data_IF_393085359090
#
_entry.id   IF_393085359090
#
_cell.length_a   1.000
_cell.length_b   1.000
_cell.length_c   1.000
_cell.angle_alpha   90.00
_cell.angle_beta   90.00
_cell.angle_gamma   90.00
#
_symmetry.space_group_name_H-M   'P 1'
#
loop_
_entity.id
_entity.type
_entity.pdbx_description
1 polymer ?
#
# COMPACT_ATOMS: atom_id res chain seq x y z
N UNK A 1 -15.21 -11.69 -6.01
CA UNK A 1 -14.02 -12.14 -5.76
C UNK A 1 -13.15 -11.04 -6.86
N UNK A 2 -12.65 -10.27 -6.33
CA UNK A 2 -11.80 -9.05 -6.75
C UNK A 2 -10.51 -8.78 -6.34
N UNK A 3 -9.25 -8.84 -7.08
CA UNK A 3 -8.31 -8.51 -6.32
C UNK A 3 -7.55 -6.95 -6.90
N UNK A 4 -7.49 -5.88 -6.02
CA UNK A 4 -7.01 -4.71 -6.50
C UNK A 4 -5.31 -4.63 -6.38
N UNK A 5 -5.25 -3.58 -6.95
CA UNK A 5 -3.33 -3.37 -7.88
C UNK A 5 -4.18 -1.87 -7.94
N UNK A 6 -2.96 -1.11 -7.05
CA UNK A 6 -3.34 0.77 -6.97
C UNK A 6 -1.27 0.97 -6.89
N UNK A 7 -0.57 1.77 -7.32
CA UNK A 7 0.97 2.59 -7.10
C UNK A 7 0.04 4.18 -7.39
N UNK A 8 1.82 4.69 -7.01
CA UNK A 8 1.96 6.43 -7.31
C UNK A 8 0.70 6.98 -7.14
N UNK A 9 0.12 6.77 -5.62
CA UNK A 9 -0.68 7.52 -5.08
C UNK A 9 -0.23 8.93 -4.21
N UNK A 10 0.97 8.99 -4.35
CA UNK A 10 2.04 9.96 -3.42
C UNK A 10 1.66 10.85 -2.53
N UNK A 11 0.86 10.17 -1.15
CA UNK A 11 0.87 10.63 -0.15
C UNK A 11 0.91 11.87 0.15
N UNK A 12 0.70 13.10 0.17
CA UNK A 12 1.26 14.32 1.05
C UNK A 12 0.57 15.12 1.53
N UNK A 13 1.00 15.69 2.86
CA UNK A 13 0.21 16.03 3.51
C UNK A 13 -0.07 17.88 3.18
N UNK A 14 0.60 18.27 2.11
CA UNK A 14 0.05 19.50 1.05
C UNK A 14 -1.26 18.47 0.17
N UNK A 15 -1.11 18.30 -0.27
CA UNK A 15 -2.14 17.18 -1.11
C UNK A 15 -3.43 16.68 -0.28
N UNK A 16 -4.07 16.62 0.72
CA UNK A 16 -4.97 16.14 1.89
C UNK A 16 -6.13 15.49 1.03
N UNK A 17 -6.62 16.19 -0.39
CA UNK A 17 -7.77 15.47 -1.03
C UNK A 17 -7.73 13.96 -1.47
N UNK A 18 -5.86 13.75 -1.76
CA UNK A 18 -5.67 12.46 -2.12
C UNK A 18 -5.84 11.48 -0.97
N UNK A 19 -5.35 11.95 0.17
CA UNK A 19 -5.65 10.84 1.04
C UNK A 19 -6.91 10.58 1.80
N UNK A 20 -7.64 11.45 1.56
CA UNK A 20 -9.26 11.57 1.87
C UNK A 20 -9.76 10.80 0.59
N UNK A 21 -9.47 10.59 -0.64
CA UNK A 21 -9.78 9.77 -1.59
C UNK A 21 -9.40 8.68 -1.41
N UNK A 22 -8.31 8.09 -0.99
CA UNK A 22 -7.58 7.10 -0.65
C UNK A 22 -8.38 6.59 0.25
N UNK A 23 -8.59 6.82 1.80
CA UNK A 23 -9.52 6.68 2.92
C UNK A 23 -10.85 6.28 2.46
N UNK A 24 -11.65 7.06 1.40
CA UNK A 24 -12.19 6.58 1.16
C UNK A 24 -12.90 5.07 0.21
N UNK A 25 -11.49 5.19 -0.38
CA UNK A 25 -11.85 3.51 -1.08
C UNK A 25 -11.32 2.32 -0.35
N UNK A 26 -10.56 3.14 0.48
CA UNK A 26 -10.05 1.78 1.63
C UNK A 26 -11.35 1.41 2.67
N UNK A 27 -12.36 2.36 2.92
CA UNK A 27 -13.35 1.91 3.93
C UNK A 27 -14.74 1.39 2.30
N UNK A 28 -14.72 1.67 1.11
CA UNK A 28 -15.55 1.26 0.88
C UNK A 28 -14.81 -0.23 -0.11
N UNK A 29 -14.23 0.48 -1.32
CA UNK A 29 -14.25 -0.98 -2.52
C UNK A 29 -13.32 -1.96 -1.59
N UNK A 30 -12.04 -1.46 -1.57
CA UNK A 30 -11.03 -2.61 -0.69
C UNK A 30 -11.51 -3.37 0.28
N UNK A 31 -12.31 -3.16 1.81
CA UNK A 31 -13.24 -4.28 2.05
C UNK A 31 -13.50 -5.43 1.79
N UNK A 32 -13.84 -5.25 0.35
CA UNK A 32 -14.85 -6.09 -0.81
C UNK A 32 -13.90 -6.87 -1.34
N UNK A 33 -12.80 -6.41 -1.85
CA UNK A 33 -11.62 -7.56 -2.56
C UNK A 33 -10.92 -8.52 -1.30
N UNK A 34 -10.86 -9.35 -2.45
CA UNK A 34 -9.98 -10.82 -1.94
C UNK A 34 -8.84 -10.43 -1.65
N UNK A 35 -7.79 -9.41 -2.06
CA UNK A 35 -6.46 -8.64 -1.77
C UNK A 35 -6.44 -7.50 -2.13
N UNK A 36 -5.83 -6.53 -1.91
CA UNK A 36 -4.84 -5.58 -2.08
C UNK A 36 -3.42 -5.16 -2.28
N UNK A 37 -3.38 -5.11 -3.12
CA UNK A 37 -1.72 -5.08 -3.82
C UNK A 37 -1.08 -3.33 -4.26
N UNK A 38 -0.39 -2.94 -3.34
CA UNK A 38 0.30 -1.25 -3.21
C UNK A 38 1.29 -1.57 -3.76
N UNK A 39 1.82 -1.01 -5.55
CA UNK A 39 3.08 -1.47 -6.29
C UNK A 39 3.80 -0.23 -6.06
N UNK A 40 3.89 0.10 -5.03
CA UNK A 40 5.10 1.15 -4.69
C UNK A 40 4.49 2.31 -4.71
N UNK A 41 5.17 3.89 -4.00
CA UNK A 41 4.64 5.26 -4.25
C UNK A 41 3.83 5.42 -3.60
N UNK A 42 3.28 4.89 -2.51
CA UNK A 42 2.33 5.38 -1.77
C UNK A 42 2.03 6.77 -1.44
N UNK A 43 3.74 6.70 -0.55
CA UNK A 43 3.93 8.25 0.09
C UNK A 43 4.66 9.36 -0.99
N UNK A 44 4.62 10.16 -1.36
CA UNK A 44 5.46 11.61 -1.65
C UNK A 44 7.01 11.04 -1.39
N UNK A 45 7.21 11.10 0.01
CA UNK A 45 8.42 10.50 0.70
C UNK A 45 8.30 9.99 1.34
N UNK A 46 9.44 9.05 1.84
CA UNK A 46 9.33 7.98 3.16
C UNK A 46 11.00 8.52 4.07
N UNK A 47 10.74 8.81 4.97
CA UNK A 47 12.44 9.00 5.69
C UNK A 47 12.62 8.18 6.85
N UNK A 48 11.78 7.72 7.47
CA UNK A 48 12.05 6.42 7.83
C UNK A 48 10.71 6.00 9.12
N UNK A 49 10.14 4.78 9.63
CA UNK A 49 9.34 4.50 10.13
C UNK A 49 8.92 5.25 11.52
N UNK A 50 9.71 5.86 12.24
CA UNK A 50 9.93 6.37 13.43
C UNK A 50 9.66 8.22 13.06
N UNK A 51 8.89 8.36 11.92
CA UNK A 51 8.87 9.60 11.64
C UNK A 51 7.52 10.45 12.12
N UNK A 52 6.78 10.78 12.77
CA UNK A 52 5.76 11.64 12.98
C UNK A 52 4.99 11.97 11.82
N UNK A 53 3.43 11.31 11.57
CA UNK A 53 3.29 11.72 10.33
C UNK A 53 1.81 11.71 11.37
N UNK A 54 0.67 12.84 10.71
CA UNK A 54 -0.84 12.50 11.17
C UNK A 54 -1.72 11.76 10.12
N UNK A 55 -1.13 12.15 8.79
CA UNK A 55 -1.82 11.20 7.57
C UNK A 55 -0.91 9.80 7.36
N UNK A 56 0.18 10.03 7.94
CA UNK A 56 0.56 8.44 7.66
C UNK A 56 -0.07 7.69 8.66
N UNK A 57 -0.36 7.76 9.88
CA UNK A 57 -1.03 7.23 10.99
C UNK A 57 -2.23 6.86 10.99
N UNK A 58 -2.87 8.02 9.99
CA UNK A 58 -4.17 7.91 9.80
C UNK A 58 -4.16 6.76 8.25
N UNK A 59 -3.31 6.90 7.43
CA UNK A 59 -3.43 6.10 6.99
C UNK A 59 -3.33 4.22 6.99
N UNK A 60 -2.26 4.24 8.00
CA UNK A 60 -2.03 2.95 8.83
C UNK A 60 -3.30 2.31 9.24
N UNK A 61 -3.96 3.04 10.17
CA UNK A 61 -5.46 2.77 10.69
C UNK A 61 -6.59 2.46 10.18
N UNK A 62 -6.07 2.75 8.70
CA UNK A 62 -7.04 2.58 7.35
C UNK A 62 -7.11 1.06 6.63
N UNK A 63 -5.56 1.13 6.42
CA UNK A 63 -5.25 0.04 6.11
C UNK A 63 -5.23 -1.46 6.76
N UNK A 64 -4.56 -1.00 8.33
CA UNK A 64 -4.95 -1.85 9.48
C UNK A 64 -6.88 -2.43 9.74
N UNK A 65 -7.47 -1.36 9.44
CA UNK A 65 -9.18 -1.94 9.15
C UNK A 65 -9.56 -2.87 8.03
N UNK A 66 -8.55 -2.70 7.04
CA UNK A 66 -8.62 -3.29 5.42
C UNK A 66 -8.64 -4.93 6.01
N UNK A 67 -7.00 -5.07 6.83
CA UNK A 67 -6.56 -6.03 7.25
C UNK A 67 -7.58 -6.82 8.18
N UNK A 68 -7.51 -6.28 9.30
CA UNK A 68 -8.67 -6.48 10.16
C UNK A 68 -10.07 -7.20 9.92
N UNK A 69 -10.29 -7.04 8.46
CA UNK A 69 -11.88 -7.19 7.78
C UNK A 69 -11.31 -8.64 7.24
N UNK A 70 -10.09 -9.20 7.14
CA UNK A 70 -9.59 -10.33 6.64
C UNK A 70 -9.17 -9.92 5.26
N UNK A 71 -9.27 -8.89 5.15
CA UNK A 71 -8.66 -8.24 3.04
C UNK A 71 -7.00 -8.35 3.17
N UNK A 72 -6.44 -9.90 3.40
CA UNK A 72 -4.83 -9.34 2.74
C UNK A 72 -4.58 -8.45 1.79
N UNK A 73 -3.97 -7.51 2.64
CA UNK A 73 -2.56 -6.21 1.92
C UNK A 73 -0.91 -6.60 1.99
N UNK A 74 -1.03 -6.22 0.62
CA UNK A 74 0.62 -6.42 -0.14
C UNK A 74 1.00 -5.15 0.02
N UNK A 75 2.60 -4.86 -0.18
CA UNK A 75 3.02 -3.78 -0.38
C UNK A 75 4.69 -3.70 -1.39
N UNK A 76 4.53 -3.57 -2.31
CA UNK A 76 5.93 -3.55 -2.98
C UNK A 76 6.77 -1.80 -3.00
N UNK A 77 7.75 -1.60 -2.05
CA UNK A 77 8.45 -0.22 -1.74
C UNK A 77 8.07 0.65 -3.32
N UNK A 78 8.16 1.54 -3.40
CA UNK A 78 8.87 2.38 -4.84
C UNK A 78 9.98 2.93 -4.08
N UNK A 79 10.23 3.82 -5.56
CA UNK A 79 11.32 4.79 -5.79
C UNK A 79 11.42 6.17 -4.93
N UNK A 80 10.35 6.41 -3.98
CA UNK A 80 9.94 7.26 -3.02
C UNK A 80 9.73 7.40 -1.59
N UNK A 81 9.03 6.14 -1.46
CA UNK A 81 9.23 5.01 0.09
C UNK A 81 9.88 3.98 -0.03
N UNK A 82 10.95 3.62 -0.26
CA UNK A 82 11.56 2.28 -0.42
C UNK A 82 12.33 1.90 1.31
N UNK A 83 12.33 3.31 2.00
CA UNK A 83 12.62 3.24 3.45
C UNK A 83 11.27 2.76 4.11
N UNK A 84 10.45 2.39 3.68
CA UNK A 84 8.83 1.63 4.25
C UNK A 84 9.55 0.66 4.82
N UNK A 85 9.60 0.28 6.29
CA UNK A 85 9.59 -0.85 6.75
C UNK A 85 8.59 -1.70 7.76
N UNK A 86 9.51 -2.71 8.33
CA UNK A 86 8.58 -3.51 9.00
C UNK A 86 7.62 -3.19 10.14
N UNK A 87 8.21 -1.87 10.74
CA UNK A 87 7.27 -1.07 11.97
C UNK A 87 5.78 -0.57 11.55
N UNK A 88 6.05 0.66 10.32
CA UNK A 88 5.20 1.02 9.72
C UNK A 88 4.27 -0.13 9.01
N UNK A 89 4.87 -1.72 8.54
CA UNK A 89 3.92 -2.48 7.85
C UNK A 89 3.02 -2.81 8.98
N UNK A 90 3.68 -3.34 9.96
CA UNK A 90 2.67 -4.10 11.35
C UNK A 90 2.05 -2.80 11.81
N UNK A 91 2.52 -1.63 12.07
CA UNK A 91 1.13 -0.53 12.63
C UNK A 91 0.02 -0.88 11.22
N UNK A 92 0.52 -0.39 9.41
CA UNK A 92 -0.88 -0.46 8.74
C UNK A 92 -1.48 -2.17 8.46
N UNK A 93 -0.90 -3.08 9.08
CA UNK A 93 -1.54 -4.29 8.69
C UNK A 93 -0.97 -4.98 7.67
N UNK A 94 -0.19 -4.15 6.65
CA UNK A 94 -0.01 -5.22 5.15
C UNK A 94 1.90 -6.13 5.48
N UNK A 95 1.55 -6.65 4.82
CA UNK A 95 3.18 -7.41 4.02
C UNK A 95 3.81 -6.73 3.13
N UNK A 96 4.86 -6.78 3.67
CA UNK A 96 5.98 -5.99 2.34
C UNK A 96 6.73 -7.48 1.31
N UNK A 97 6.62 -6.96 0.38
CA UNK A 97 6.84 -8.13 -0.76
C UNK A 97 8.24 -7.42 -1.75
N UNK A 98 9.19 -8.49 -2.04
CA UNK A 98 9.84 -7.92 -2.73
C UNK A 98 9.75 -7.69 -4.27
N UNK A 99 10.88 -6.78 -4.52
CA UNK A 99 10.58 -6.11 -5.91
C UNK A 99 11.70 -6.83 -6.71
N UNK A 100 11.50 -7.85 -7.56
CA UNK A 100 10.14 -8.11 -8.02
C UNK A 100 9.38 -9.41 -7.22
N UNK A 101 8.02 -9.73 -7.52
CA UNK A 101 6.94 -10.70 -6.89
C UNK A 101 6.05 -11.46 -7.81
N UNK A 102 6.61 -12.46 -7.46
CA UNK A 102 5.74 -13.41 -8.69
C UNK A 102 4.02 -13.86 -7.88
N UNK A 103 2.79 -13.83 -8.22
CA UNK A 103 1.75 -14.90 -7.24
C UNK A 103 0.89 -14.79 -8.17
N UNK A 104 0.33 -16.19 -7.58
CA UNK A 104 -0.77 -16.92 -8.60
C UNK A 104 -2.14 -16.13 -8.32
N UNK A 105 -2.85 -15.36 -9.65
CA UNK A 105 -3.76 -14.65 -9.17
C UNK A 105 -4.80 -15.50 -10.20
N UNK A 106 -6.02 -16.07 -9.72
CA UNK A 106 -6.82 -16.75 -10.25
C UNK A 106 -6.21 -18.00 -11.20
N UNK A 107 -5.01 -19.01 -10.58
CA UNK A 107 -4.65 -19.62 -11.67
C UNK A 107 -3.71 -19.01 -12.68
N UNK A 108 -3.16 -17.67 -12.85
CA UNK A 108 -2.57 -17.14 -13.43
C UNK A 108 -0.89 -16.99 -12.77
N UNK A 109 0.10 -17.54 -13.50
CA UNK A 109 1.31 -16.46 -12.57
C UNK A 109 1.32 -14.84 -12.81
N UNK A 110 1.67 -14.15 -12.31
CA UNK A 110 1.38 -12.65 -12.57
C UNK A 110 2.86 -12.16 -11.70
N UNK A 111 3.43 -11.60 -12.30
CA UNK A 111 4.54 -10.67 -12.05
C UNK A 111 4.01 -9.20 -11.42
N UNK A 112 4.79 -8.88 -10.28
CA UNK A 112 4.37 -7.68 -9.39
C UNK A 112 6.14 -7.21 -9.74
N UNK A 113 5.70 -5.70 -9.96
CA UNK A 113 7.05 -4.64 -9.86
C UNK A 113 6.56 -3.58 -9.73
N UNK A 114 7.24 -2.48 -8.64
CA UNK A 114 6.99 -0.91 -9.32
C UNK A 114 7.43 -0.76 -9.98
N UNK A 115 8.26 -0.98 -11.20
CA UNK A 115 8.68 -0.52 -12.50
C UNK A 115 10.01 0.14 -12.70
N UNK A 116 10.48 0.96 -11.47
CA UNK A 116 10.83 1.32 -11.57
C UNK A 116 12.64 1.00 -11.81
N UNK A 117 12.78 -0.22 -11.76
CA UNK A 117 14.02 -1.11 -12.26
C UNK A 117 13.99 -1.41 -13.76
N UNK A 118 12.93 -1.16 -14.58
CA UNK A 118 13.14 -1.02 -15.88
C UNK A 118 13.54 0.05 -16.66
N UNK A 119 13.49 0.79 -16.24
CA UNK A 119 14.20 2.19 -16.80
C UNK A 119 15.20 3.15 -16.07
#
# INVERSE_FOLDING_TARGET
MTTLFISDLHLDPSRPAITELFLAFLRDEAMQADALYILGDLFEAWIGDDTPSAAADAVAEALHAVADAGVPVYFIRGNRDFLVGNDYARRAGFRILPDPSVIDLYGRPVLLQHGDLLC
#
